data_IF_887960826236
#
_entry.id   IF_887960826236
#
_cell.length_a   1.000
_cell.length_b   1.000
_cell.length_c   1.000
_cell.angle_alpha   90.00
_cell.angle_beta   90.00
_cell.angle_gamma   90.00
#
_symmetry.space_group_name_H-M   'P 1'
#
loop_
_entity.id
_entity.type
_entity.pdbx_description
1 polymer ?
#
# COMPACT_ATOMS: atom_id res chain seq x y z
N UNK A 1 -6.90 11.07 -5.00
CA UNK A 1 -5.48 12.37 -4.67
C UNK A 1 -4.57 11.89 -6.06
N UNK A 2 -5.01 13.03 -6.38
CA UNK A 2 -3.88 13.03 -8.43
C UNK A 2 -2.66 13.36 -7.49
N UNK A 3 -1.59 12.87 -7.44
CA UNK A 3 -0.57 13.14 -7.38
C UNK A 3 0.02 13.38 -8.74
N UNK A 4 0.75 15.05 -9.30
CA UNK A 4 1.37 14.84 -10.48
C UNK A 4 2.61 14.63 -10.53
N UNK A 5 2.92 13.58 -10.88
CA UNK A 5 4.13 12.52 -11.02
C UNK A 5 3.61 12.05 -12.11
N UNK A 6 5.89 11.65 -12.73
CA UNK A 6 5.68 11.16 -14.20
C UNK A 6 6.00 10.08 -14.39
N UNK A 7 4.75 9.36 -14.05
CA UNK A 7 5.03 8.18 -14.41
C UNK A 7 5.87 6.97 -14.95
N UNK A 8 6.88 7.62 -16.43
CA UNK A 8 8.20 7.92 -16.84
C UNK A 8 9.12 7.64 -16.19
N UNK A 9 9.11 8.69 -14.87
CA UNK A 9 10.47 8.50 -13.97
C UNK A 9 10.36 7.77 -12.86
N UNK A 10 9.18 7.24 -12.54
CA UNK A 10 8.88 6.29 -11.17
C UNK A 10 8.40 4.92 -11.45
N UNK A 11 8.20 4.79 -12.59
CA UNK A 11 8.05 3.76 -13.24
C UNK A 11 8.85 2.74 -14.07
N UNK A 12 8.49 1.55 -14.41
CA UNK A 12 9.06 0.99 -15.90
C UNK A 12 8.21 1.23 -17.72
N UNK A 13 7.73 2.43 -16.74
CA UNK A 13 6.86 2.53 -18.07
C UNK A 13 5.37 1.98 -19.05
N UNK A 14 5.23 0.65 -17.86
CA UNK A 14 4.26 -0.55 -18.37
C UNK A 14 2.94 0.18 -17.35
N UNK A 15 1.40 -0.23 -17.88
CA UNK A 15 0.78 -0.67 -16.97
C UNK A 15 0.11 -1.76 -17.12
N UNK A 16 -0.25 -2.04 -16.07
CA UNK A 16 -0.76 -3.77 -15.78
C UNK A 16 -2.00 -3.77 -14.89
N UNK A 17 -2.97 -4.92 -15.43
CA UNK A 17 -3.65 -5.26 -15.19
C UNK A 17 -3.97 -6.29 -14.10
N UNK A 18 -5.05 -6.87 -13.52
CA UNK A 18 -4.90 -8.37 -12.31
C UNK A 18 -4.34 -9.05 -12.76
N UNK A 19 -4.70 -9.53 -13.94
CA UNK A 19 -4.46 -10.60 -14.72
C UNK A 19 -2.78 -10.68 -15.33
N UNK A 20 -2.17 -9.25 -15.31
CA UNK A 20 -0.91 -9.40 -15.77
C UNK A 20 -0.09 -9.69 -14.52
N UNK A 21 0.83 -10.87 -15.20
CA UNK A 21 2.45 -11.41 -14.27
C UNK A 21 3.51 -10.05 -14.28
N UNK A 22 3.52 -9.30 -13.06
CA UNK A 22 4.48 -8.68 -12.73
C UNK A 22 5.87 -9.70 -12.18
N UNK A 23 7.36 -8.88 -12.56
CA UNK A 23 8.63 -9.30 -11.92
C UNK A 23 8.75 -8.10 -11.25
N UNK A 24 8.46 -8.67 -9.84
CA UNK A 24 8.71 -7.90 -8.79
C UNK A 24 10.02 -9.01 -7.86
N UNK A 25 11.04 -8.89 -7.68
CA UNK A 25 12.36 -9.29 -7.00
C UNK A 25 12.40 -8.16 -5.83
N UNK A 26 11.59 -8.84 -4.64
CA UNK A 26 11.84 -8.44 -3.41
C UNK A 26 12.27 -9.23 -2.06
N UNK A 27 13.03 -10.03 -3.00
CA UNK A 27 13.81 -11.21 -1.43
C UNK A 27 12.72 -11.54 -0.47
N UNK A 28 11.79 -11.44 -0.86
CA UNK A 28 10.58 -11.71 0.27
C UNK A 28 10.78 -10.77 1.54
N UNK A 29 11.35 -9.49 1.23
CA UNK A 29 11.64 -7.98 1.98
C UNK A 29 12.12 -8.58 3.69
N UNK A 30 12.96 -9.80 3.10
CA UNK A 30 14.16 -10.20 4.50
C UNK A 30 15.26 -9.17 4.26
N UNK A 31 15.12 -8.24 5.99
CA UNK A 31 16.39 -7.36 6.31
C UNK A 31 15.90 -6.13 5.71
N UNK A 32 14.56 -5.88 4.68
CA UNK A 32 14.74 -4.32 3.72
C UNK A 32 13.89 -3.80 4.67
N UNK A 33 13.64 -3.14 5.51
CA UNK A 33 12.60 -1.76 5.47
C UNK A 33 12.59 -0.80 5.03
N UNK A 34 13.18 -0.35 3.87
CA UNK A 34 12.88 0.31 2.90
C UNK A 34 11.50 0.75 2.92
N UNK A 35 10.67 -0.17 2.23
CA UNK A 35 9.21 0.51 2.33
C UNK A 35 8.34 0.56 3.59
N UNK A 36 9.30 0.51 4.59
CA UNK A 36 8.56 1.06 6.19
C UNK A 36 9.07 1.92 6.76
N UNK A 37 9.90 2.85 5.92
CA UNK A 37 10.41 4.06 6.18
C UNK A 37 10.47 5.41 5.17
N UNK A 38 10.56 6.56 5.74
CA UNK A 38 10.07 7.50 4.61
C UNK A 38 8.93 7.54 4.32
N UNK A 39 8.07 6.98 4.37
CA UNK A 39 7.05 7.07 3.85
C UNK A 39 5.57 8.29 4.11
N UNK A 40 6.41 8.70 5.49
CA UNK A 40 5.11 10.12 5.59
C UNK A 40 3.41 10.39 5.85
N UNK A 41 2.92 10.85 5.18
CA UNK A 41 1.46 10.20 4.99
C UNK A 41 0.72 9.60 4.14
N UNK A 42 1.76 8.48 3.15
CA UNK A 42 1.18 7.93 1.72
C UNK A 42 0.65 6.76 2.26
N UNK A 43 0.70 6.11 3.24
CA UNK A 43 0.05 5.00 3.59
C UNK A 43 -1.57 5.51 3.76
N UNK A 44 -2.04 5.61 2.92
CA UNK A 44 -3.87 6.08 3.00
C UNK A 44 -4.05 4.30 4.02
N UNK A 45 -5.22 4.36 4.93
CA UNK A 45 -5.73 3.05 5.11
C UNK A 45 -7.53 2.93 4.70
N UNK A 46 -7.85 1.87 3.91
CA UNK A 46 -9.14 1.95 3.84
C UNK A 46 -10.12 1.24 5.21
N UNK A 47 -11.22 1.09 5.24
CA UNK A 47 -12.01 0.17 5.95
C UNK A 47 -11.17 -1.28 6.21
N UNK A 48 -11.00 -1.86 5.07
CA UNK A 48 -10.57 -3.16 5.11
C UNK A 48 -9.29 -3.34 6.11
N UNK A 49 -8.85 -2.54 6.14
CA UNK A 49 -6.82 -1.93 6.17
C UNK A 49 -7.04 -1.93 8.12
N UNK A 50 -8.12 -1.05 7.91
CA UNK A 50 -8.28 -0.70 9.87
C UNK A 50 -9.28 -2.14 10.24
N UNK A 51 -9.61 -3.07 9.55
CA UNK A 51 -10.23 -4.02 10.36
C UNK A 51 -9.06 -5.47 10.24
N UNK A 52 -8.32 -5.05 9.38
CA UNK A 52 -6.90 -6.18 9.37
C UNK A 52 -6.11 -5.59 10.58
N UNK A 53 -5.97 -4.08 11.02
CA UNK A 53 -5.40 -3.45 11.93
C UNK A 53 -5.95 -3.98 13.59
N UNK A 54 -6.64 -4.07 13.66
CA UNK A 54 -7.58 -4.54 14.70
C UNK A 54 -7.34 -5.82 15.13
N UNK A 55 -7.66 -6.85 13.96
CA UNK A 55 -7.56 -8.09 14.20
C UNK A 55 -5.73 -8.50 14.82
N UNK A 56 -4.91 -7.78 14.41
CA UNK A 56 -3.29 -7.87 14.26
C UNK A 56 -3.06 -7.65 15.78
N UNK A 57 -3.82 -5.85 16.20
CA UNK A 57 -3.35 -5.61 17.60
C UNK A 57 -4.34 -5.81 18.74
N UNK A 58 -5.32 -6.20 18.67
CA UNK A 58 -6.61 -6.31 19.17
C UNK A 58 -7.30 -5.03 19.78
N UNK A 59 -6.96 -3.99 19.07
CA UNK A 59 -7.05 -2.60 19.34
C UNK A 59 -8.20 -1.81 18.61
N UNK A 60 -9.15 -1.50 19.23
CA UNK A 60 -10.36 -0.66 18.77
C UNK A 60 -9.54 0.33 17.91
N UNK A 61 -10.40 1.68 17.03
CA UNK A 61 -10.16 2.78 16.11
C UNK A 61 -9.54 3.48 17.33
N UNK A 62 -9.80 3.61 18.13
CA UNK A 62 -9.84 5.07 19.51
C UNK A 62 -8.57 4.52 19.72
N UNK A 63 -8.29 3.47 19.81
CA UNK A 63 -6.69 2.55 20.59
C UNK A 63 -5.65 3.09 19.44
N UNK A 64 -6.18 2.48 18.56
CA UNK A 64 -4.93 2.82 17.04
C UNK A 64 -4.51 4.36 16.86
N UNK A 65 -5.46 4.91 16.25
CA UNK A 65 -5.78 6.52 16.34
C UNK A 65 -4.41 7.13 17.70
N UNK A 66 -4.37 6.42 18.96
CA UNK A 66 -3.25 7.17 19.83
C UNK A 66 -2.12 6.71 19.46
N UNK A 67 -1.71 5.85 18.64
CA UNK A 67 -0.33 5.32 18.38
C UNK A 67 0.33 4.88 16.90
N UNK A 68 -0.86 4.09 16.57
CA UNK A 68 -0.11 3.45 14.68
C UNK A 68 -1.16 4.10 13.70
N UNK A 69 -2.23 4.96 13.80
CA UNK A 69 -2.67 6.11 12.62
C UNK A 69 -3.28 7.40 13.14
N UNK A 70 -3.24 8.22 12.27
CA UNK A 70 -3.50 9.28 11.97
C UNK A 70 -4.19 10.09 11.25
N UNK A 71 -5.59 11.09 11.19
CA UNK A 71 -6.17 11.50 10.45
C UNK A 71 -5.69 12.51 9.59
N UNK A 72 -5.92 12.49 8.99
CA UNK A 72 -5.50 13.65 7.72
C UNK A 72 -6.70 14.36 6.81
N UNK A 73 -6.59 15.22 6.36
CA UNK A 73 -7.29 16.11 5.47
C UNK A 73 -6.81 15.88 4.16
N UNK A 74 -7.59 15.29 2.75
CA UNK A 74 -6.79 14.90 1.79
C UNK A 74 -8.52 15.58 0.32
N UNK A 75 -7.73 16.12 -0.04
CA UNK A 75 -8.97 16.72 -1.16
C UNK A 75 -10.66 16.76 -0.26
N UNK A 76 -10.58 17.74 0.88
CA UNK A 76 -12.01 17.77 1.71
C UNK A 76 -12.10 16.53 2.63
N UNK A 77 -11.57 15.52 2.29
CA UNK A 77 -12.07 14.02 3.29
C UNK A 77 -11.16 14.27 4.36
N UNK A 78 -11.69 13.58 4.99
CA UNK A 78 -10.71 12.75 6.70
C UNK A 78 -10.19 11.66 6.12
N UNK A 79 -9.20 11.21 5.96
CA UNK A 79 -8.64 10.25 5.99
C UNK A 79 -7.77 9.58 6.97
N UNK A 80 -8.16 8.46 7.14
CA UNK A 80 -6.64 7.31 8.21
C UNK A 80 -5.63 7.29 7.62
N UNK A 81 -4.71 7.32 7.95
CA UNK A 81 -3.21 6.71 7.39
C UNK A 81 -2.56 6.32 7.99
N UNK A 82 -1.57 5.59 8.33
CA UNK A 82 -0.20 5.02 8.90
C UNK A 82 0.19 6.22 9.75
N UNK A 83 0.64 6.23 11.38
CA UNK A 83 1.40 7.45 11.56
C UNK A 83 2.79 6.91 11.66
N UNK A 84 3.43 7.70 11.16
CA UNK A 84 5.37 7.20 11.29
C UNK A 84 5.57 8.00 12.44
N UNK A 85 6.77 7.40 12.94
CA UNK A 85 7.80 7.92 13.61
C UNK A 85 8.23 8.87 13.57
N UNK A 86 7.97 10.39 14.00
CA UNK A 86 8.64 11.50 14.07
C UNK A 86 9.60 11.86 14.08
N UNK A 87 10.78 11.17 14.58
CA UNK A 87 12.19 10.85 14.64
C UNK A 87 12.76 10.20 13.29
N UNK A 88 11.99 8.96 13.45
CA UNK A 88 12.66 7.99 12.32
C UNK A 88 12.16 7.81 11.08
N UNK A 89 11.18 8.68 11.42
CA UNK A 89 9.55 8.51 9.66
C UNK A 89 9.78 6.74 9.58
N UNK A 90 9.63 5.90 10.69
CA UNK A 90 9.49 4.33 10.77
C UNK A 90 7.85 4.25 10.67
N UNK A 91 7.74 2.73 9.78
CA UNK A 91 6.20 2.56 10.46
C UNK A 91 6.04 2.12 11.46
N UNK A 92 5.23 2.03 12.49
CA UNK A 92 4.78 1.96 13.64
C UNK A 92 4.71 0.11 14.34
N UNK A 93 4.67 -0.37 12.80
CA UNK A 93 4.76 -2.13 13.06
C UNK A 93 5.75 -2.59 12.91
N UNK A 94 6.92 -1.44 12.54
CA UNK A 94 8.21 -2.16 12.04
C UNK A 94 8.95 -2.98 13.48
N UNK A 95 9.28 -3.87 13.59
CA UNK A 95 10.36 -4.46 14.15
C UNK A 95 11.96 -4.25 14.79
N UNK A 96 12.14 -4.96 15.72
CA UNK A 96 13.83 -4.72 15.74
C UNK A 96 14.56 -5.21 14.81
N UNK A 97 14.09 -6.49 13.99
CA UNK A 97 14.58 -7.40 13.29
C UNK A 97 14.65 -6.33 11.75
N UNK A 98 13.97 -5.27 11.76
CA UNK A 98 13.62 -4.75 10.60
C UNK A 98 12.44 -5.41 9.41
N UNK A 99 12.24 -6.36 10.05
CA UNK A 99 10.48 -6.91 9.69
C UNK A 99 9.10 -6.02 10.16
N UNK A 100 8.41 -6.73 9.20
CA UNK A 100 7.07 -5.99 9.84
C UNK A 100 6.66 -6.91 10.60
N UNK A 101 6.18 -6.42 11.65
CA UNK A 101 5.37 -7.46 13.27
C UNK A 101 3.98 -7.85 12.35
N UNK A 102 3.72 -6.80 11.66
CA UNK A 102 1.75 -7.47 11.33
C UNK A 102 1.86 -7.92 9.79
N UNK A 103 3.16 -8.70 9.35
CA UNK A 103 2.98 -9.11 8.22
C UNK A 103 1.88 -9.75 7.15
N UNK A 104 1.43 -10.34 7.87
CA UNK A 104 -0.01 -11.08 7.87
C UNK A 104 -1.02 -10.19 7.31
N UNK A 105 -1.22 -9.20 8.04
CA UNK A 105 -2.08 -8.01 8.19
C UNK A 105 -1.89 -7.15 7.53
N UNK A 106 -1.04 -6.31 6.91
CA UNK A 106 -0.51 -5.25 6.40
C UNK A 106 -1.27 -5.18 5.11
N UNK A 107 -1.65 -3.71 5.49
CA UNK A 107 -2.35 -2.84 4.58
C UNK A 107 -2.33 -2.98 2.97
N UNK A 108 -3.43 -2.74 2.27
CA UNK A 108 -3.76 -3.09 0.86
C UNK A 108 -1.91 -2.64 0.52
N UNK A 109 -1.92 -0.77 0.70
CA UNK A 109 -0.76 -0.77 -0.31
C UNK A 109 0.56 -1.35 0.09
N UNK A 110 0.53 -1.65 1.29
CA UNK A 110 1.82 -2.51 1.60
C UNK A 110 2.24 -3.66 1.24
N UNK A 111 0.64 -4.37 0.86
CA UNK A 111 0.64 -5.68 -0.19
C UNK A 111 0.84 -5.64 -1.57
N UNK A 112 0.71 -4.38 -1.96
CA UNK A 112 0.89 -4.35 -3.29
C UNK A 112 2.56 -3.94 -3.63
N UNK A 113 2.89 -3.53 -2.34
CA UNK A 113 4.32 -2.84 -3.04
C UNK A 113 4.90 -3.78 -4.03
N UNK A 114 6.24 -3.63 -4.64
CA UNK A 114 6.23 -2.14 -5.06
C UNK A 114 5.28 -1.86 -6.68
N UNK A 115 3.96 -2.20 -5.89
CA UNK A 115 3.53 -2.02 -7.20
C UNK A 115 2.56 -0.80 -7.14
N UNK A 116 2.43 0.43 -7.66
CA UNK A 116 1.52 1.66 -7.69
C UNK A 116 0.17 1.28 -8.28
N UNK A 117 -1.05 2.40 -7.88
CA UNK A 117 -2.41 2.12 -8.67
C UNK A 117 -2.36 3.57 -9.18
N UNK A 118 -2.76 3.53 -10.39
CA UNK A 118 -3.12 4.43 -11.39
C UNK A 118 -4.95 4.62 -11.51
N UNK A 119 -5.32 5.32 -10.74
CA UNK A 119 -7.22 5.25 -11.22
C UNK A 119 -7.26 6.11 -12.48
N UNK A 120 -8.33 5.69 -13.10
CA UNK A 120 -8.87 6.10 -14.65
C UNK A 120 -10.06 5.83 -14.14
N UNK A 121 -11.20 6.56 -15.56
CA UNK A 121 -12.44 7.01 -15.37
C UNK A 121 -13.22 5.68 -14.67
N UNK A 122 -12.89 4.19 -15.39
CA UNK A 122 -13.10 3.11 -15.32
C UNK A 122 -13.13 2.10 -14.45
N UNK A 123 -12.13 2.43 -13.43
CA UNK A 123 -11.31 1.07 -12.82
C UNK A 123 -9.63 2.31 -12.19
N UNK A 124 -8.64 0.60 -11.61
CA UNK A 124 -7.37 1.30 -12.26
C UNK A 124 -6.87 0.05 -12.40
N UNK A 125 -5.56 0.17 -12.98
CA UNK A 125 -4.02 -0.11 -13.76
C UNK A 125 -3.37 -0.30 -12.49
N UNK A 126 -2.32 -0.79 -12.67
CA UNK A 126 -1.27 -0.95 -11.60
C UNK A 126 0.08 -0.82 -12.68
N UNK A 127 1.10 0.20 -11.73
CA UNK A 127 2.16 0.20 -12.44
C UNK A 127 3.98 -0.17 -11.59
N UNK A 128 4.56 -0.36 -12.23
CA UNK A 128 5.89 -0.80 -11.23
C UNK A 128 6.77 0.30 -10.52
N UNK A 129 6.76 0.44 -9.22
CA UNK A 129 8.56 1.51 -8.64
C UNK A 129 9.14 0.60 -9.09
N UNK A 130 10.14 1.28 -9.60
CA UNK A 130 11.14 0.80 -10.33
C UNK A 130 12.65 0.81 -9.42
N UNK A 131 11.90 2.65 -8.41
CA UNK A 131 13.21 3.36 -7.70
C UNK A 131 12.95 2.96 -6.24
N UNK A 132 11.61 2.68 -5.94
CA UNK A 132 11.46 2.33 -4.37
C UNK A 132 11.75 1.14 -3.56
N UNK A 133 12.19 0.17 -4.67
CA UNK A 133 12.88 -1.08 -4.06
C UNK A 133 14.00 -1.16 -3.52
N UNK A 134 14.68 -0.78 -3.28
CA UNK A 134 15.75 -0.58 -3.03
C UNK A 134 16.70 -1.87 -2.99
N UNK A 135 16.46 -3.30 -3.35
CA UNK A 135 17.06 -4.58 -3.43
C UNK A 135 16.33 -5.13 -4.74
N UNK A 136 15.80 -3.79 -5.81
CA UNK A 136 16.31 -4.48 -7.27
C UNK A 136 17.40 -4.20 -7.62
N UNK A 137 18.49 -4.61 -7.28
CA UNK A 137 19.64 -5.49 -8.05
C UNK A 137 20.07 -6.61 -8.34
N UNK A 138 19.85 -6.86 -9.55
CA UNK A 138 19.78 -7.96 -10.32
C UNK A 138 20.25 -9.51 -10.36
N UNK A 139 18.84 -9.94 -10.08
CA UNK A 139 18.78 -10.99 -10.62
C UNK A 139 17.53 -11.89 -11.90
N UNK A 140 17.84 -12.59 -12.74
CA UNK A 140 16.88 -13.02 -13.46
C UNK A 140 16.27 -13.88 -12.59
N UNK A 141 15.32 -14.12 -11.82
CA UNK A 141 14.67 -15.33 -11.65
C UNK A 141 13.05 -15.09 -12.23
N UNK A 142 12.81 -16.96 -12.55
CA UNK A 142 11.80 -17.05 -12.58
C UNK A 142 10.36 -16.43 -12.06
N UNK A 143 9.21 -16.59 -12.59
CA UNK A 143 8.31 -15.16 -12.28
C UNK A 143 7.42 -16.18 -11.51
N UNK A 144 7.66 -16.29 -10.10
CA UNK A 144 6.30 -16.43 -9.68
C UNK A 144 5.04 -15.37 -9.66
N UNK A 145 4.27 -16.67 -9.65
CA UNK A 145 2.54 -15.86 -9.99
C UNK A 145 2.21 -14.95 -8.72
N UNK A 146 2.28 -13.74 -8.67
CA UNK A 146 1.11 -13.51 -7.34
C UNK A 146 0.26 -14.06 -8.02
N UNK A 147 -0.21 -14.71 -6.99
CA UNK A 147 -1.75 -15.25 -6.92
C UNK A 147 -2.56 -14.34 -6.04
N UNK A 148 -3.47 -13.18 -7.13
CA UNK A 148 -4.50 -12.41 -6.47
C UNK A 148 -5.43 -13.18 -6.06
N UNK A 149 -5.65 -13.44 -4.95
CA UNK A 149 -7.19 -14.23 -4.44
C UNK A 149 -8.27 -13.30 -4.95
N UNK A 150 -9.27 -13.67 -4.73
CA UNK A 150 -10.99 -13.43 -4.59
C UNK A 150 -10.90 -11.97 -3.58
N UNK A 151 -10.22 -12.14 -2.80
CA UNK A 151 -10.72 -10.62 -2.10
C UNK A 151 -10.08 -9.68 -2.78
N UNK A 152 -9.38 -9.49 -3.70
CA UNK A 152 -9.01 -8.40 -4.35
C UNK A 152 -10.81 -7.94 -5.41
N UNK A 153 -11.28 -9.08 -5.91
CA UNK A 153 -12.22 -8.73 -6.50
C UNK A 153 -13.41 -8.28 -5.71
N UNK A 154 -13.40 -8.72 -4.37
CA UNK A 154 -14.45 -7.99 -3.80
C UNK A 154 -13.94 -6.49 -3.10
N UNK A 155 -12.75 -6.30 -2.74
CA UNK A 155 -12.04 -5.02 -2.82
C UNK A 155 -12.34 -4.20 -4.09
N UNK A 156 -12.43 -4.35 -5.27
CA UNK A 156 -12.97 -3.88 -6.29
C UNK A 156 -14.12 -3.00 -6.74
N UNK A 157 -15.37 -4.32 -5.78
CA UNK A 157 -16.59 -3.96 -5.69
C UNK A 157 -17.14 -3.07 -4.54
N UNK A 158 -16.37 -2.90 -3.61
CA UNK A 158 -16.44 -1.96 -2.10
C UNK A 158 -16.18 -0.83 -2.96
N UNK A 159 -15.11 -0.61 -3.07
CA UNK A 159 -14.28 0.50 -3.86
C UNK A 159 -14.78 1.30 -5.18
N UNK A 160 -15.61 0.89 -6.13
CA UNK A 160 -16.30 0.73 -6.84
C UNK A 160 -17.69 1.80 -6.48
N UNK A 161 -18.06 0.74 -5.37
CA UNK A 161 -19.37 1.50 -4.63
C UNK A 161 -19.09 2.46 -3.68
N UNK A 162 -17.79 2.69 -3.36
CA UNK A 162 -18.00 4.40 -2.40
C UNK A 162 -17.06 5.17 -3.70
N UNK A 163 -16.69 5.05 -4.21
CA UNK A 163 -16.28 6.21 -5.66
C UNK A 163 -17.55 6.58 -6.33
N UNK A 164 -18.40 5.64 -6.09
CA UNK A 164 -19.51 6.29 -7.02
C UNK A 164 -20.85 6.83 -6.35
N UNK A 165 -20.79 6.75 -4.64
CA UNK A 165 -21.34 7.87 -4.00
C UNK A 165 -20.45 9.13 -3.61
N UNK A 166 -19.27 8.92 -3.86
CA UNK A 166 -18.31 10.19 -3.68
C UNK A 166 -18.68 11.14 -4.83
N UNK A 167 -19.24 10.55 -5.90
CA UNK A 167 -18.73 11.26 -7.37
C UNK A 167 -20.34 11.83 -7.57
N UNK A 168 -21.86 11.70 -6.80
CA UNK A 168 -22.70 12.36 -7.04
C UNK A 168 -23.44 12.76 -5.67
N UNK A 169 -22.37 13.45 -5.28
CA UNK A 169 -22.23 14.69 -4.06
C UNK A 169 -21.78 15.96 -4.42
#
# INVERSE_FOLDING_TARGET
>A
MRRNVDLNEISDGKLYTSNDMVKADCYDCQGCSACCRGMGKSIILDPIDLFHLKQATGKDFAGLLNQEIELNVVDGMILPNLKMDPKTDACPFLDENERCGIHAFRSGICRLFPLGRLYEEEGFRYFLLTKECKKRESRKSESEKMAWNSELEILRKIYFRLASVFVNL
#
